data_IF_289478183610
#
_entry.id   IF_289478183610
#
_cell.length_a   1.000
_cell.length_b   1.000
_cell.length_c   1.000
_cell.angle_alpha   90.00
_cell.angle_beta   90.00
_cell.angle_gamma   90.00
#
_symmetry.space_group_name_H-M   'P 1'
#
loop_
_entity.id
_entity.type
_entity.pdbx_description
1 polymer ?
#
# COMPACT_ATOMS: atom_id res chain seq x y z
N UNK A 1 8.30 -33.48 -7.96
CA UNK A 1 7.41 -32.89 -7.76
C UNK A 1 7.57 -32.14 -6.26
N UNK A 2 6.85 -32.29 -5.28
CA UNK A 2 6.81 -31.96 -3.95
C UNK A 2 7.80 -30.98 -3.61
N UNK A 3 9.01 -30.43 -4.18
CA UNK A 3 9.80 -29.56 -4.24
C UNK A 3 9.24 -28.12 -4.46
N UNK A 4 9.04 -28.77 -5.89
CA UNK A 4 8.08 -26.86 -6.57
C UNK A 4 6.87 -26.78 -6.42
N UNK A 5 6.39 -27.72 -5.60
CA UNK A 5 5.20 -27.01 -4.77
C UNK A 5 5.78 -26.33 -3.74
N UNK A 6 6.27 -26.29 -2.85
CA UNK A 6 6.70 -25.55 -1.56
C UNK A 6 7.13 -24.52 -2.12
N UNK A 7 8.03 -24.56 -3.12
CA UNK A 7 8.71 -23.00 -3.65
C UNK A 7 7.58 -22.13 -3.92
N UNK A 8 6.82 -22.71 -4.69
CA UNK A 8 5.59 -21.78 -5.50
C UNK A 8 4.91 -21.38 -4.24
N UNK A 9 4.49 -22.58 -3.36
CA UNK A 9 3.58 -21.63 -2.12
C UNK A 9 5.05 -20.58 -0.91
N UNK A 10 5.59 -20.59 -0.99
CA UNK A 10 6.70 -19.83 -0.48
C UNK A 10 6.49 -18.45 -1.04
N UNK A 11 6.95 -18.53 -2.47
CA UNK A 11 6.55 -17.52 -3.36
C UNK A 11 4.97 -16.76 -2.90
N UNK A 12 3.87 -17.08 -3.11
CA UNK A 12 2.92 -17.06 -3.06
C UNK A 12 2.40 -16.36 -1.40
N UNK A 13 2.72 -16.84 -0.64
CA UNK A 13 3.10 -16.58 1.32
C UNK A 13 3.72 -14.82 1.02
N UNK A 14 4.94 -15.04 0.48
CA UNK A 14 6.03 -13.52 0.60
C UNK A 14 5.49 -12.92 -0.91
N UNK A 15 4.50 -13.08 -1.46
CA UNK A 15 4.07 -12.05 -2.40
C UNK A 15 2.83 -11.37 -1.55
N UNK A 16 1.86 -12.48 -0.81
CA UNK A 16 0.87 -11.47 -0.27
C UNK A 16 1.21 -10.72 0.94
N UNK A 17 2.33 -11.34 1.50
CA UNK A 17 2.84 -10.19 2.89
C UNK A 17 3.44 -8.90 2.45
N UNK A 18 3.70 -8.96 1.14
CA UNK A 18 4.43 -7.72 0.24
C UNK A 18 3.48 -6.83 0.03
N UNK A 19 2.24 -6.92 -0.46
CA UNK A 19 0.59 -6.49 -0.81
C UNK A 19 0.52 -6.19 0.05
N UNK A 20 0.52 -6.82 1.67
CA UNK A 20 -0.24 -6.05 2.88
C UNK A 20 0.31 -5.40 3.25
N UNK A 21 1.61 -5.40 3.49
CA UNK A 21 2.33 -4.37 3.94
C UNK A 21 2.35 -2.71 3.03
N UNK A 22 2.67 -3.05 1.36
CA UNK A 22 2.07 -2.12 0.90
C UNK A 22 0.25 -1.40 1.00
N UNK A 23 -0.39 -2.35 1.16
CA UNK A 23 -1.90 -1.80 1.80
C UNK A 23 -1.78 -0.91 3.03
N UNK A 24 -1.10 -1.78 3.90
CA UNK A 24 -1.13 -1.07 5.59
C UNK A 24 -0.28 0.48 5.17
N UNK A 25 1.12 0.30 4.37
CA UNK A 25 1.47 1.89 4.00
C UNK A 25 0.81 2.66 3.44
N UNK A 26 0.00 2.75 2.53
CA UNK A 26 -0.64 3.23 1.36
C UNK A 26 -1.86 4.28 2.44
N UNK A 27 -2.96 3.14 3.10
CA UNK A 27 -3.81 3.33 3.74
C UNK A 27 -3.14 4.40 5.38
N UNK A 28 -2.17 4.43 5.98
CA UNK A 28 -1.54 5.01 6.80
C UNK A 28 -1.50 6.19 6.17
N UNK A 29 -0.81 6.21 4.97
CA UNK A 29 -0.50 7.48 4.16
C UNK A 29 -1.39 8.45 4.20
N UNK A 30 -2.62 7.53 3.46
CA UNK A 30 -3.90 8.23 2.87
C UNK A 30 -4.41 9.00 4.12
N UNK A 31 -4.50 8.54 5.11
CA UNK A 31 -5.35 8.88 6.55
C UNK A 31 -4.51 9.63 7.37
N UNK A 32 -3.53 9.53 7.25
CA UNK A 32 -2.48 10.91 8.39
C UNK A 32 -2.28 11.90 7.83
N UNK A 33 -2.90 12.15 6.34
CA UNK A 33 -2.68 13.74 6.02
C UNK A 33 -4.12 14.10 6.18
N UNK A 34 -4.94 13.63 7.21
CA UNK A 34 -6.50 14.29 7.50
C UNK A 34 -6.54 13.95 9.17
N UNK A 35 -4.82 13.87 9.79
CA UNK A 35 -4.34 14.00 11.30
C UNK A 35 -5.53 12.74 11.89
N UNK A 36 -5.75 11.27 11.30
CA UNK A 36 -6.53 10.29 11.61
C UNK A 36 -5.03 8.92 11.49
N UNK A 37 -4.63 8.54 12.82
CA UNK A 37 -3.86 7.43 12.64
C UNK A 37 -5.22 6.02 12.77
N UNK A 38 -4.81 5.79 11.40
CA UNK A 38 -5.51 4.79 10.71
C UNK A 38 -5.67 3.15 12.00
N UNK A 39 -4.55 3.06 12.35
CA UNK A 39 -4.27 1.99 13.38
C UNK A 39 -5.21 1.92 14.28
N UNK A 40 -5.42 3.16 15.00
CA UNK A 40 -6.92 2.97 16.03
C UNK A 40 -7.94 2.75 15.70
N UNK A 41 -8.37 2.90 14.54
CA UNK A 41 -9.83 2.61 13.76
C UNK A 41 -10.00 0.97 13.11
N UNK A 42 -9.13 0.50 12.59
CA UNK A 42 -8.73 -0.68 11.68
C UNK A 42 -8.52 -1.86 12.22
N UNK A 43 -9.27 -2.67 12.10
CA UNK A 43 -8.65 -4.65 12.37
C UNK A 43 -7.88 -4.77 11.68
N UNK A 44 -7.46 -5.90 12.01
CA UNK A 44 -6.61 -6.82 10.87
C UNK A 44 -7.18 -7.04 9.81
N UNK A 45 -8.30 -7.65 9.72
CA UNK A 45 -8.97 -7.67 8.46
C UNK A 45 -8.96 -6.51 7.19
N UNK A 46 -9.50 -5.21 7.98
CA UNK A 46 -9.12 -4.17 7.17
C UNK A 46 -7.72 -4.03 6.84
N UNK A 47 -6.87 -4.28 6.88
CA UNK A 47 -5.57 -4.26 6.81
C UNK A 47 -5.07 -5.46 5.59
N UNK A 48 -5.77 -6.86 5.58
CA UNK A 48 -5.41 -7.90 4.80
C UNK A 48 -6.06 -7.86 3.41
N UNK A 49 -7.54 -6.66 3.48
CA UNK A 49 -7.99 -6.70 2.67
C UNK A 49 -7.59 -5.08 1.49
N UNK A 50 -6.87 -4.09 1.95
CA UNK A 50 -6.40 -3.02 2.06
C UNK A 50 -5.48 -2.87 0.61
N UNK A 51 -4.72 -4.12 0.43
CA UNK A 51 -3.99 -3.76 -1.44
C UNK A 51 -5.38 -4.44 -2.21
N UNK A 52 -6.66 -5.01 -1.84
CA UNK A 52 -7.39 -4.97 -3.02
C UNK A 52 -8.62 -4.54 -2.88
N UNK A 53 -8.89 -3.38 -1.82
CA UNK A 53 -9.89 -2.63 -1.88
C UNK A 53 -9.84 -1.19 -2.39
N UNK A 54 -8.61 -1.08 -2.85
CA UNK A 54 -8.13 0.54 -3.71
C UNK A 54 -7.26 0.01 -5.20
N UNK A 55 -8.07 0.25 -6.56
CA UNK A 55 -7.56 -0.02 -7.51
C UNK A 55 -5.71 0.41 -7.83
N UNK A 56 -6.12 1.36 -7.26
CA UNK A 56 -4.87 1.99 -7.62
C UNK A 56 -3.65 1.20 -6.59
N UNK A 57 -4.67 0.85 -5.68
CA UNK A 57 -3.00 0.42 -4.49
C UNK A 57 -2.58 -1.05 -4.94
N UNK A 58 -3.90 -1.56 -5.31
CA UNK A 58 -4.10 -2.71 -6.30
C UNK A 58 -2.45 -3.23 -7.50
N UNK A 59 -3.06 -2.24 -8.33
CA UNK A 59 -2.10 -1.93 -9.78
C UNK A 59 -0.95 -1.80 -9.33
N UNK A 60 -0.45 -0.53 -8.48
CA UNK A 60 0.74 -0.38 -7.81
C UNK A 60 1.39 -1.51 -7.31
N UNK A 61 1.02 -2.37 -5.93
CA UNK A 61 1.13 -3.58 -5.78
C UNK A 61 1.68 -4.62 -7.08
N UNK A 62 0.84 -4.99 -7.80
CA UNK A 62 0.71 -5.93 -9.41
C UNK A 62 2.62 -5.24 -9.75
N UNK A 63 1.98 -4.14 -9.62
CA UNK A 63 3.37 -3.45 -10.70
C UNK A 63 4.67 -3.67 -10.15
N UNK A 64 4.44 -3.67 -8.65
CA UNK A 64 6.00 -3.67 -7.83
C UNK A 64 6.37 -4.99 -7.67
N UNK A 65 5.79 -5.87 -7.93
CA UNK A 65 5.83 -7.21 -7.89
C UNK A 65 6.41 -7.50 -9.24
N UNK A 66 5.92 -6.94 -10.58
CA UNK A 66 6.46 -7.36 -11.76
C UNK A 66 7.84 -6.56 -11.88
N UNK A 67 7.89 -5.61 -11.62
CA UNK A 67 9.08 -4.97 -11.54
C UNK A 67 10.64 -5.03 -10.94
N UNK A 68 10.15 -5.92 -9.64
CA UNK A 68 11.06 -7.00 -8.99
C UNK A 68 11.54 -7.62 -9.57
N UNK A 69 10.59 -8.84 -9.79
CA UNK A 69 11.07 -9.59 -10.44
C UNK A 69 11.80 -9.46 -12.00
N UNK A 70 11.50 -8.56 -12.85
CA UNK A 70 12.15 -7.93 -13.76
C UNK A 70 13.82 -7.35 -13.46
N UNK A 71 13.61 -6.70 -12.88
CA UNK A 71 15.29 -6.05 -12.14
C UNK A 71 15.81 -7.35 -11.78
N UNK A 72 15.34 -8.46 -10.96
CA UNK A 72 16.06 -9.96 -10.91
C UNK A 72 16.25 -10.53 -12.02
N UNK A 73 15.53 -10.71 -12.57
CA UNK A 73 16.03 -11.48 -14.00
C UNK A 73 16.92 -10.50 -14.93
N UNK A 74 16.63 -9.13 -15.12
CA UNK A 74 17.63 -8.43 -15.55
C UNK A 74 19.11 -8.16 -15.28
N UNK A 75 19.48 -8.26 -14.21
CA UNK A 75 20.81 -8.28 -13.27
C UNK A 75 21.35 -9.74 -13.38
N UNK A 76 20.46 -10.83 -13.30
CA UNK A 76 21.03 -12.46 -13.42
C UNK A 76 21.16 -12.49 -15.22
N UNK A 77 20.32 -11.76 -15.86
CA UNK A 77 20.59 -11.77 -17.72
C UNK A 77 22.03 -10.80 -17.92
N UNK A 78 22.00 -9.97 -17.25
CA UNK A 78 23.35 -8.88 -17.63
C UNK A 78 24.83 -9.64 -16.94
N UNK A 79 24.59 -10.22 -15.59
CA UNK A 79 25.97 -11.30 -15.03
C UNK A 79 26.59 -12.28 -16.10
N UNK A 80 25.24 -13.16 -17.06
CA UNK A 80 25.68 -14.29 -17.88
C UNK A 80 26.03 -13.66 -19.56
N UNK A 81 25.79 -12.52 -19.71
CA UNK A 81 25.84 -12.22 -21.15
C UNK A 81 26.87 -11.41 -20.91
N UNK A 82 27.48 -10.07 -20.51
CA UNK A 82 28.36 -9.51 -20.33
C UNK A 82 29.49 -9.04 -19.08
N UNK A 83 29.82 -10.31 -18.08
CA UNK A 83 30.49 -10.52 -17.17
C UNK A 83 31.45 -9.21 -17.04
N UNK A 84 32.58 -9.12 -18.16
CA UNK A 84 33.05 -7.95 -18.49
C UNK A 84 32.43 -6.67 -17.68
N UNK A 85 31.78 -5.89 -18.57
CA UNK A 85 30.71 -4.48 -18.45
C UNK A 85 30.08 -4.88 -16.63
N UNK A 86 29.27 -6.37 -16.44
CA UNK A 86 28.76 -6.15 -15.38
C UNK A 86 30.43 -5.54 -14.22
N UNK A 87 31.05 -6.07 -14.04
CA UNK A 87 31.99 -6.16 -13.39
C UNK A 87 32.46 -4.93 -13.09
N UNK A 88 32.77 -3.85 -14.51
CA UNK A 88 33.18 -2.74 -14.80
C UNK A 88 32.25 -1.68 -13.89
N UNK A 89 30.73 -1.73 -13.99
CA UNK A 89 29.83 -1.31 -13.21
C UNK A 89 29.39 -1.37 -12.08
N UNK A 90 29.98 -2.53 -11.73
CA UNK A 90 29.91 -3.08 -10.07
C UNK A 90 31.62 -2.52 -9.54
N UNK A 91 32.42 -1.86 -9.80
CA UNK A 91 34.08 -1.64 -10.21
C UNK A 91 34.47 -3.06 -8.89
N UNK A 92 34.31 -4.02 -10.12
CA UNK A 92 34.63 -5.25 -9.65
C UNK A 92 34.46 -6.04 -8.28
N UNK A 93 32.85 -5.04 -7.39
CA UNK A 93 33.11 -5.75 -6.27
C UNK A 93 32.62 -6.69 -6.41
N UNK A 94 31.52 -7.28 -7.33
CA UNK A 94 30.86 -8.46 -7.43
C UNK A 94 32.35 -9.87 -7.55
N UNK A 95 33.27 -9.49 -7.58
CA UNK A 95 34.14 -10.95 -7.00
C UNK A 95 34.92 -10.67 -5.33
N UNK A 96 34.03 -9.97 -4.59
CA UNK A 96 33.71 -9.82 -3.30
C UNK A 96 32.97 -10.70 -2.91
N UNK A 97 33.91 -11.64 -1.52
CA UNK A 97 32.28 -12.72 -0.79
C UNK A 97 30.87 -11.48 -0.47
N UNK A 98 31.40 -10.91 0.45
CA UNK A 98 30.74 -10.18 0.90
C UNK A 98 29.61 -9.28 -0.33
N UNK A 99 29.89 -9.16 -1.21
CA UNK A 99 29.35 -8.41 -2.52
C UNK A 99 27.42 -8.99 -2.61
N UNK A 100 27.42 -9.96 -2.71
CA UNK A 100 26.14 -10.26 -2.31
C UNK A 100 25.00 -9.86 -1.37
N UNK A 101 25.44 -9.98 -0.07
CA UNK A 101 24.62 -9.38 0.96
C UNK A 101 24.42 -8.01 1.37
N UNK A 102 25.84 -7.41 0.36
CA UNK A 102 25.32 -5.83 0.54
C UNK A 102 24.63 -5.50 -0.77
N UNK A 103 24.81 -5.96 -1.81
CA UNK A 103 24.07 -5.65 -2.84
C UNK A 103 22.18 -5.49 -2.72
N UNK A 104 21.65 -6.89 -1.79
CA UNK A 104 20.60 -7.60 -1.14
C UNK A 104 20.23 -5.87 -0.30
N UNK A 105 20.82 -6.16 0.42
CA UNK A 105 20.92 -4.98 1.99
C UNK A 105 20.51 -3.56 0.96
N UNK A 106 21.49 -3.50 -0.33
CA UNK A 106 21.30 -1.98 -0.60
C UNK A 106 19.69 -1.53 -1.46
N UNK A 107 19.67 -2.82 -1.98
CA UNK A 107 18.22 -3.21 -3.10
C UNK A 107 17.27 -2.82 -2.15
N UNK A 108 17.10 -3.40 -0.80
CA UNK A 108 16.03 -3.52 0.16
C UNK A 108 15.78 -1.95 0.78
N UNK A 109 16.40 -0.83 0.75
CA UNK A 109 16.99 0.17 0.90
C UNK A 109 16.02 0.98 0.17
N UNK A 110 16.24 0.93 -1.35
CA UNK A 110 15.82 1.26 -2.22
C UNK A 110 14.56 0.89 -2.75
N UNK A 111 14.16 -0.20 -2.12
CA UNK A 111 12.91 -0.67 -1.90
C UNK A 111 11.93 -0.29 -1.41
N UNK A 112 12.19 0.10 -0.14
CA UNK A 112 11.58 1.20 1.04
C UNK A 112 11.15 2.55 0.66
N UNK A 113 12.50 2.85 0.07
CA UNK A 113 12.46 4.08 -0.15
C UNK A 113 11.18 4.48 -1.48
N UNK A 114 11.21 3.62 -2.16
CA UNK A 114 10.70 3.32 -3.32
C UNK A 114 8.77 3.25 -2.89
N UNK A 115 8.93 2.36 -1.92
CA UNK A 115 7.67 1.83 -1.60
C UNK A 115 7.07 3.66 -0.75
N UNK A 116 7.65 4.35 0.12
CA UNK A 116 7.38 5.27 0.85
C UNK A 116 7.03 6.67 0.48
N UNK A 117 7.55 6.71 -0.99
CA UNK A 117 7.82 7.78 -2.13
C UNK A 117 6.17 7.05 -2.66
N UNK A 118 6.23 6.63 -3.26
CA UNK A 118 5.17 5.71 -3.93
C UNK A 118 3.69 6.18 -3.05
N UNK A 119 3.28 5.83 -1.53
CA UNK A 119 2.64 5.92 -1.04
C UNK A 119 2.71 7.49 -0.82
N UNK A 120 3.21 8.15 -0.22
CA UNK A 120 3.26 9.94 -0.32
C UNK A 120 2.45 10.57 -1.68
N UNK A 121 3.07 10.04 -2.50
CA UNK A 121 2.41 10.77 -3.63
C UNK A 121 1.02 9.75 -3.66
N UNK A 122 0.32 9.04 -3.79
CA UNK A 122 -0.81 8.24 -3.75
C UNK A 122 -1.36 9.09 -2.12
N UNK A 123 -1.13 8.99 -1.40
CA UNK A 123 -2.01 10.06 -0.57
C UNK A 123 -2.53 11.66 -0.84
N UNK A 124 -1.39 12.43 -0.94
CA UNK A 124 -1.17 13.78 -1.64
C UNK A 124 -2.09 13.77 -2.66
N UNK A 125 -2.22 12.71 -3.37
CA UNK A 125 -3.15 13.03 -4.61
C UNK A 125 -4.97 12.54 -3.80
N UNK A 126 -4.89 11.43 -3.30
CA UNK A 126 -6.25 11.42 -3.07
C UNK A 126 -6.88 12.54 -2.06
N UNK A 127 -5.57 13.03 -0.85
CA UNK A 127 -6.13 13.91 -0.32
C UNK A 127 -7.08 15.39 -1.43
N UNK A 128 -6.32 16.00 -2.32
CA UNK A 128 -6.83 16.31 -3.50
C UNK A 128 -7.86 16.02 -4.19
N UNK A 129 -8.13 14.95 -4.53
CA UNK A 129 -9.85 14.65 -4.82
C UNK A 129 -10.79 14.59 -3.57
N UNK A 130 -10.18 13.99 -2.56
CA UNK A 130 -11.41 13.48 -1.65
C UNK A 130 -12.13 15.17 -1.16
N UNK A 131 -11.44 16.30 -1.21
CA UNK A 131 -11.63 17.76 -0.97
C UNK A 131 -12.46 18.62 -2.03
N UNK A 132 -12.46 17.58 -3.27
CA UNK A 132 -13.20 18.31 -4.39
C UNK A 132 -14.31 17.75 -4.36
N UNK A 133 -14.95 16.36 -4.29
CA UNK A 133 -15.84 15.56 -4.01
C UNK A 133 -16.72 15.84 -3.28
N UNK A 134 -18.59 15.85 -3.70
CA UNK A 134 -19.37 16.03 -3.15
C UNK A 134 -19.87 15.42 -1.66
N UNK A 135 -20.33 15.98 -0.61
CA UNK A 135 -20.26 15.83 0.86
C UNK A 135 -21.42 14.64 0.54
N UNK A 136 -21.45 13.87 1.55
CA UNK A 136 -22.24 12.36 1.79
C UNK A 136 -23.34 12.58 2.50
N UNK A 137 -24.92 12.12 2.79
CA UNK A 137 -25.45 12.55 4.19
C UNK A 137 -25.16 11.09 4.42
N UNK A 138 -24.92 10.98 6.30
CA UNK A 138 -25.60 9.96 6.85
C UNK A 138 -26.52 10.13 8.23
N UNK A 139 -27.22 9.37 8.39
CA UNK A 139 -28.66 9.76 8.57
C UNK A 139 -28.58 8.41 9.86
N UNK A 140 -28.57 8.63 11.15
CA UNK A 140 -28.69 8.12 12.12
C UNK A 140 -30.28 7.15 12.66
N UNK A 141 -30.41 6.63 13.64
CA UNK A 141 -32.20 6.33 13.83
C UNK A 141 -32.70 7.14 14.52
N UNK A 142 -32.15 8.13 15.03
CA UNK A 142 -33.03 9.45 15.79
C UNK A 142 -33.46 10.47 14.32
N UNK A 143 -33.29 10.09 13.17
CA UNK A 143 -33.03 10.95 11.88
C UNK A 143 -32.21 12.36 12.09
N UNK A 144 -31.19 12.18 13.07
CA UNK A 144 -30.62 13.29 12.72
C UNK A 144 -29.69 13.04 11.88
N UNK A 145 -29.25 14.19 10.82
CA UNK A 145 -28.24 13.74 9.98
C UNK A 145 -27.17 14.24 9.93
N UNK A 146 -26.08 13.88 9.31
CA UNK A 146 -24.34 14.20 8.98
C UNK A 146 -24.16 14.77 7.70
N UNK A 147 -23.77 15.12 7.42
CA UNK A 147 -23.06 15.77 6.12
C UNK A 147 -21.71 15.82 5.70
N UNK A 148 -20.58 15.40 5.24
CA UNK A 148 -19.27 15.24 4.93
C UNK A 148 -18.34 14.76 3.95
N UNK A 149 -17.68 15.06 3.41
CA UNK A 149 -17.12 14.26 2.09
C UNK A 149 -16.44 12.73 3.12
N UNK A 150 -16.90 11.79 2.27
CA UNK A 150 -16.18 10.75 2.30
C UNK A 150 -14.85 10.67 2.54
N UNK A 151 -13.56 10.50 3.84
CA UNK A 151 -12.61 10.39 3.30
C UNK A 151 -11.96 9.02 3.50
N UNK A 152 -12.87 7.71 3.61
CA UNK A 152 -13.06 6.64 3.73
C UNK A 152 -13.32 5.29 5.11
N UNK A 153 -13.50 4.52 4.61
CA UNK A 153 -14.02 3.59 5.94
C UNK A 153 -12.98 2.45 6.56
N UNK A 154 -13.55 2.03 7.75
CA UNK A 154 -12.95 1.06 8.15
C UNK A 154 -14.30 -0.39 8.08
N UNK A 155 -14.21 -1.55 9.01
CA UNK A 155 -15.18 -1.90 9.42
C UNK A 155 -16.04 -1.64 10.27
N UNK A 156 -15.91 -1.06 10.93
CA UNK A 156 -16.20 -0.02 12.73
C UNK A 156 -16.70 1.12 12.55
N UNK A 157 -15.97 2.14 11.52
CA UNK A 157 -16.17 3.35 11.19
C UNK A 157 -15.99 3.61 9.75
N UNK A 158 -16.79 4.91 9.70
CA UNK A 158 -16.69 6.24 8.00
C UNK A 158 -16.36 7.40 8.86
N UNK A 159 -15.40 7.63 8.26
CA UNK A 159 -14.49 9.13 8.66
C UNK A 159 -15.21 10.01 7.35
N UNK A 160 -15.65 11.05 7.94
CA UNK A 160 -16.21 12.17 7.26
C UNK A 160 -15.44 13.62 7.28
N UNK A 161 -14.90 14.19 6.32
CA UNK A 161 -14.42 15.63 5.98
C UNK A 161 -15.57 16.56 6.10
N UNK A 162 -15.68 17.53 7.16
CA UNK A 162 -16.78 18.50 7.89
C UNK A 162 -15.73 19.83 7.83
N UNK A 163 -15.89 20.56 6.46
CA UNK A 163 -14.93 21.79 6.73
C UNK A 163 -13.31 21.54 6.65
N UNK A 164 -12.77 21.58 7.54
CA UNK A 164 -11.41 21.57 8.50
C UNK A 164 -11.82 20.36 9.66
N UNK A 165 -12.77 19.88 9.92
CA UNK A 165 -12.90 18.73 11.12
C UNK A 165 -13.27 17.15 10.01
N UNK A 166 -12.24 16.33 10.89
CA UNK A 166 -12.50 15.15 10.70
C UNK A 166 -13.85 14.40 11.56
N UNK A 167 -14.55 13.59 11.26
CA UNK A 167 -15.06 13.08 12.30
C UNK A 167 -15.58 11.45 11.70
N UNK A 168 -14.86 10.95 13.07
CA UNK A 168 -14.66 9.62 13.03
C UNK A 168 -16.36 8.58 13.80
N UNK A 169 -17.51 7.83 12.58
CA UNK A 169 -18.29 7.56 12.78
C UNK A 169 -18.59 5.92 12.72
N UNK A 170 -18.67 5.52 14.20
CA UNK A 170 -18.86 4.21 14.34
C UNK A 170 -20.26 3.17 13.74
N UNK A 171 -20.13 2.27 12.74
CA UNK A 171 -20.91 1.66 11.95
C UNK A 171 -22.24 1.49 13.13
N UNK A 172 -21.94 0.96 13.79
CA UNK A 172 -22.51 0.12 14.80
C UNK A 172 -23.33 0.80 15.82
N UNK A 173 -22.92 2.14 15.55
CA UNK A 173 -23.97 2.64 16.50
C UNK A 173 -25.04 3.71 15.61
N UNK A 174 -26.25 3.35 15.40
CA UNK A 174 -27.35 3.91 14.88
C UNK A 174 -27.80 4.28 13.72
N UNK A 175 -26.73 4.01 12.88
CA UNK A 175 -26.79 4.39 11.20
C UNK A 175 -27.88 4.13 10.66
N UNK A 176 -28.85 4.10 10.38
CA UNK A 176 -29.69 3.64 9.83
C UNK A 176 -29.93 3.83 8.20
N UNK A 177 -29.20 5.04 7.33
CA UNK A 177 -29.19 5.19 5.79
C UNK A 177 -27.41 5.74 5.85
N UNK A 178 -27.18 5.00 4.99
CA UNK A 178 -26.03 6.44 4.05
C UNK A 178 -26.49 6.29 2.70
N UNK A 179 -26.74 7.91 2.04
CA UNK A 179 -27.05 8.32 0.81
C UNK A 179 -25.58 8.63 -0.04
N UNK A 180 -25.32 7.95 -0.86
CA UNK A 180 -24.07 7.72 -1.61
C UNK A 180 -24.94 8.67 -3.15
N UNK A 181 -23.98 9.62 -3.48
CA UNK A 181 -24.18 10.60 -4.78
C UNK A 181 -23.39 9.91 -5.83
#
# INVERSE_FOLDING_TARGET
>A
MKKLGKDVQTMLTIAYLVAVAIGMLFNYKKFILFDINIFDYAGLFDFLIAPFGDFTITLFTIGTIVLTVLIYQLDLFWQKKSPTSYAKFTFHTNEVKWYANQKWSMGLLLFVLYMFLGADLYAKRYKRAVVDENPIAVTYADNTQIQGVLIGKTTDYIFLLQGEEVKAIPMNALIKEIKLK
#
